data_IF_542167543773
#
_entry.id   IF_542167543773
#
_cell.length_a   1.000
_cell.length_b   1.000
_cell.length_c   1.000
_cell.angle_alpha   90.00
_cell.angle_beta   90.00
_cell.angle_gamma   90.00
#
_symmetry.space_group_name_H-M   'P 1'
#
loop_
_entity.id
_entity.type
_entity.pdbx_description
1 polymer ?
#
# COMPACT_ATOMS: atom_id res chain seq x y z
N UNK A 1 72.12 17.00 -10.44
CA UNK A 1 71.00 15.96 -10.88
C UNK A 1 69.96 16.75 -11.52
N UNK A 2 69.92 16.76 -12.17
CA UNK A 2 68.21 17.11 -12.98
C UNK A 2 67.29 16.45 -13.46
N UNK A 3 66.31 16.38 -12.35
CA UNK A 3 64.74 15.75 -13.02
C UNK A 3 64.12 16.18 -14.11
N UNK A 4 63.83 14.44 -15.13
CA UNK A 4 63.33 15.35 -16.27
C UNK A 4 61.85 15.73 -15.25
N UNK A 5 61.71 16.59 -16.09
CA UNK A 5 59.89 17.38 -15.96
C UNK A 5 59.46 16.22 -17.02
N UNK A 6 58.65 15.62 -16.27
CA UNK A 6 57.37 15.09 -17.39
C UNK A 6 56.27 15.84 -17.70
N UNK A 7 55.99 15.98 -19.09
CA UNK A 7 54.78 16.36 -19.45
C UNK A 7 53.92 15.80 -19.31
N UNK A 8 52.59 15.96 -19.08
CA UNK A 8 51.26 15.83 -19.19
C UNK A 8 51.11 15.12 -20.30
N UNK A 9 50.14 13.53 -20.46
CA UNK A 9 49.96 13.12 -21.97
C UNK A 9 49.01 14.53 -22.23
N UNK A 10 49.30 15.07 -23.31
CA UNK A 10 48.50 15.87 -24.22
C UNK A 10 47.16 15.34 -24.80
N UNK A 11 45.98 15.25 -23.61
CA UNK A 11 44.67 14.78 -24.58
C UNK A 11 44.41 15.37 -25.83
N UNK A 12 43.92 14.63 -26.54
CA UNK A 12 43.38 15.19 -28.53
C UNK A 12 42.21 16.23 -28.16
N UNK A 13 42.34 16.71 -28.87
CA UNK A 13 41.60 18.08 -28.73
C UNK A 13 39.41 17.71 -28.80
N UNK A 14 39.65 16.83 -29.77
CA UNK A 14 38.59 15.93 -30.09
C UNK A 14 37.78 15.32 -29.08
N UNK A 15 38.45 14.80 -28.28
CA UNK A 15 38.14 13.98 -27.07
C UNK A 15 36.99 15.12 -26.20
N UNK A 16 37.93 16.51 -25.98
CA UNK A 16 37.13 17.32 -25.17
C UNK A 16 35.75 17.86 -25.58
N UNK A 17 35.93 17.93 -27.07
CA UNK A 17 34.64 18.44 -27.92
C UNK A 17 33.59 16.67 -27.96
N UNK A 18 33.76 16.02 -27.83
CA UNK A 18 32.82 14.95 -27.69
C UNK A 18 32.37 14.68 -25.77
N UNK A 19 32.79 14.99 -25.20
CA UNK A 19 32.40 15.47 -23.43
C UNK A 19 31.43 16.38 -23.63
N UNK A 20 31.72 17.46 -24.18
CA UNK A 20 30.65 18.63 -24.16
C UNK A 20 29.96 18.12 -24.66
N UNK A 21 29.38 17.56 -25.92
CA UNK A 21 28.62 16.86 -26.58
C UNK A 21 27.65 16.24 -25.95
N UNK A 22 28.40 15.43 -25.33
CA UNK A 22 27.56 14.14 -24.30
C UNK A 22 27.18 14.74 -23.00
N UNK A 23 27.86 15.72 -22.37
CA UNK A 23 26.92 16.96 -21.57
C UNK A 23 25.81 17.86 -22.10
N UNK A 24 25.98 17.88 -23.50
CA UNK A 24 24.61 18.69 -23.80
C UNK A 24 23.49 18.02 -24.03
N UNK A 25 23.39 16.64 -24.83
CA UNK A 25 22.61 15.96 -25.02
C UNK A 25 22.04 15.41 -23.84
N UNK A 26 23.13 15.00 -22.77
CA UNK A 26 22.50 14.45 -21.38
C UNK A 26 22.33 15.32 -21.27
N UNK A 27 21.94 16.88 -20.71
CA UNK A 27 21.67 17.54 -19.83
C UNK A 27 20.02 17.68 -20.55
N UNK A 28 20.41 17.70 -21.65
CA UNK A 28 18.98 17.98 -22.98
C UNK A 28 18.22 17.14 -22.47
N UNK A 29 18.25 16.11 -22.26
CA UNK A 29 17.80 15.00 -22.50
C UNK A 29 16.76 15.00 -20.88
N UNK A 30 17.45 15.15 -19.99
CA UNK A 30 17.34 15.39 -18.35
C UNK A 30 16.36 16.41 -18.08
N UNK A 31 16.45 17.54 -19.00
CA UNK A 31 15.58 18.67 -18.76
C UNK A 31 14.24 18.40 -19.57
N UNK A 32 14.10 17.56 -20.52
CA UNK A 32 12.94 17.18 -20.84
C UNK A 32 12.22 16.50 -20.64
N UNK A 33 13.32 15.36 -19.91
CA UNK A 33 12.15 14.06 -18.94
C UNK A 33 11.82 15.05 -17.55
N UNK A 34 12.19 15.80 -17.37
CA UNK A 34 12.09 16.62 -15.99
C UNK A 34 11.07 17.10 -16.09
N UNK A 35 10.97 18.16 -17.59
CA UNK A 35 9.47 19.36 -17.50
C UNK A 35 8.67 18.57 -17.91
N UNK A 36 8.35 17.38 -19.13
CA UNK A 36 7.66 16.59 -19.61
C UNK A 36 7.91 15.42 -19.45
N UNK A 37 8.69 14.71 -19.33
CA UNK A 37 8.61 13.17 -18.51
C UNK A 37 7.92 12.41 -17.22
N UNK A 38 7.82 13.52 -16.52
CA UNK A 38 7.10 13.20 -15.11
C UNK A 38 5.47 12.73 -15.39
N UNK A 39 5.38 11.75 -15.59
CA UNK A 39 3.80 11.15 -15.46
C UNK A 39 2.81 12.07 -14.30
N UNK A 40 2.00 12.93 -14.32
CA UNK A 40 1.83 14.03 -13.45
C UNK A 40 1.39 12.76 -12.92
N UNK A 41 1.32 12.82 -11.53
CA UNK A 41 1.21 11.90 -10.52
C UNK A 41 -0.08 12.62 -10.05
N UNK A 42 -1.65 12.51 -10.63
CA UNK A 42 -2.69 12.65 -9.49
C UNK A 42 -2.94 14.24 -9.53
N UNK A 43 -3.22 15.04 -10.61
CA UNK A 43 -4.33 15.73 -10.59
C UNK A 43 -4.80 15.72 -9.52
N UNK A 44 -5.23 15.35 -8.61
CA UNK A 44 -6.45 14.97 -7.50
C UNK A 44 -8.11 15.87 -8.18
N UNK A 45 -8.91 15.12 -8.82
CA UNK A 45 -9.83 15.76 -9.47
C UNK A 45 -10.50 16.20 -8.35
N UNK A 46 -10.96 17.77 -8.39
CA UNK A 46 -11.67 18.69 -7.85
C UNK A 46 -12.75 17.80 -6.93
N UNK A 47 -13.27 18.08 -5.84
CA UNK A 47 -14.29 17.92 -5.22
C UNK A 47 -15.52 17.73 -5.33
N UNK A 48 -15.71 18.71 -6.25
CA UNK A 48 -16.81 19.05 -6.93
C UNK A 48 -17.87 18.43 -8.03
N UNK A 49 -16.76 17.62 -8.53
CA UNK A 49 -17.18 16.70 -9.90
C UNK A 49 -17.61 15.10 -9.91
N UNK A 50 -18.07 15.04 -7.84
CA UNK A 50 -19.37 14.08 -7.51
C UNK A 50 -20.24 14.47 -8.03
N UNK A 51 -20.68 14.76 -8.98
CA UNK A 51 -22.53 14.46 -9.11
C UNK A 51 -22.89 13.43 -8.78
N UNK A 52 -23.96 13.82 -8.10
CA UNK A 52 -24.89 12.81 -7.19
C UNK A 52 -25.50 11.64 -8.51
N UNK A 53 -25.20 10.50 -8.43
CA UNK A 53 -25.73 9.40 -9.45
C UNK A 53 -26.88 9.30 -8.79
N UNK A 54 -28.25 10.47 -8.72
CA UNK A 54 -29.81 9.90 -8.20
C UNK A 54 -29.63 8.13 -8.75
N UNK A 55 -30.49 7.49 -8.02
CA UNK A 55 -30.76 6.27 -8.17
C UNK A 55 -32.14 6.38 -8.10
N UNK A 56 -32.58 5.89 -9.43
CA UNK A 56 -34.02 5.92 -9.69
C UNK A 56 -34.98 5.04 -8.99
N UNK A 57 -35.81 6.07 -8.36
CA UNK A 57 -37.17 5.27 -7.47
C UNK A 57 -37.62 3.94 -7.86
N UNK A 58 -36.90 3.12 -7.36
CA UNK A 58 -37.93 1.75 -6.88
C UNK A 58 -39.66 1.72 -6.36
N UNK A 59 -40.10 2.25 -6.97
CA UNK A 59 -42.02 2.43 -6.36
C UNK A 59 -41.91 1.22 -5.29
N UNK A 60 -42.88 1.39 -4.35
CA UNK A 60 -43.96 0.73 -3.90
C UNK A 60 -43.46 -0.57 -2.93
N UNK A 61 -43.45 -0.83 -1.97
CA UNK A 61 -44.35 -1.71 -0.75
C UNK A 61 -44.96 -1.20 0.01
N UNK A 62 -45.88 -1.34 0.88
CA UNK A 62 -47.02 -0.60 1.60
C UNK A 62 -46.68 -1.46 2.99
N UNK A 63 -46.30 -0.42 3.89
CA UNK A 63 -46.19 -1.08 5.34
C UNK A 63 -46.57 -0.11 6.11
N UNK A 64 -47.93 -0.32 6.32
CA UNK A 64 -48.71 0.34 7.11
C UNK A 64 -48.28 -0.35 8.28
N UNK A 65 -47.79 0.32 9.54
CA UNK A 65 -47.88 0.50 10.79
C UNK A 65 -46.94 1.73 11.42
N UNK A 66 -48.21 2.45 11.94
CA UNK A 66 -48.55 3.18 12.89
C UNK A 66 -47.97 3.10 14.53
N UNK A 67 -46.65 3.62 14.50
CA UNK A 67 -46.05 3.36 15.89
C UNK A 67 -45.30 4.59 16.44
N UNK A 68 -45.53 5.66 16.83
CA UNK A 68 -45.17 6.56 17.28
C UNK A 68 -44.41 6.31 18.53
N UNK A 69 -43.14 6.45 18.28
CA UNK A 69 -42.14 6.64 19.22
C UNK A 69 -40.58 7.02 19.34
N UNK A 70 -40.81 8.16 19.91
CA UNK A 70 -39.66 8.73 20.18
C UNK A 70 -38.82 8.42 20.37
N UNK A 71 -37.29 8.36 20.09
CA UNK A 71 -35.85 7.53 21.73
C UNK A 71 -34.93 7.47 20.13
N UNK A 72 -33.86 8.63 20.39
CA UNK A 72 -32.40 8.32 20.41
C UNK A 72 -31.74 8.51 18.63
N UNK A 73 -31.09 9.40 18.93
CA UNK A 73 -30.01 9.73 17.86
C UNK A 73 -29.52 8.82 17.62
N UNK A 74 -29.52 7.82 16.25
CA UNK A 74 -28.43 6.74 16.03
C UNK A 74 -27.09 7.95 15.35
N UNK A 75 -26.03 7.33 16.61
CA UNK A 75 -25.01 7.14 16.18
C UNK A 75 -24.95 6.19 14.74
N UNK A 76 -24.25 6.83 13.65
CA UNK A 76 -23.54 5.86 12.62
C UNK A 76 -23.53 4.56 13.52
N UNK A 77 -24.35 3.61 12.85
CA UNK A 77 -24.20 1.97 13.41
C UNK A 77 -22.89 1.21 12.31
N UNK A 78 -21.57 1.10 12.83
CA UNK A 78 -21.44 0.12 12.28
C UNK A 78 -21.79 -1.15 11.77
N UNK A 79 -22.04 -0.92 10.42
CA UNK A 79 -22.38 -2.12 9.70
C UNK A 79 -22.25 -3.38 10.29
N UNK A 80 -23.30 -3.88 11.02
CA UNK A 80 -23.07 -5.14 11.75
C UNK A 80 -22.86 -6.43 10.38
N UNK A 81 -22.17 -7.06 10.54
CA UNK A 81 -21.57 -7.73 9.30
C UNK A 81 -22.91 -8.44 9.18
N UNK A 82 -23.69 -8.73 7.87
CA UNK A 82 -24.54 -9.29 7.63
C UNK A 82 -25.33 -10.71 8.24
N UNK A 83 -25.63 -11.39 8.71
CA UNK A 83 -25.93 -12.71 9.69
C UNK A 83 -26.03 -13.39 8.07
N UNK A 84 -25.14 -14.26 7.74
CA UNK A 84 -25.39 -15.38 6.43
C UNK A 84 -24.75 -14.68 5.31
N UNK A 85 -23.81 -13.50 5.28
CA UNK A 85 -22.62 -13.80 4.25
C UNK A 85 -21.19 -15.00 4.88
N UNK A 86 -20.85 -15.85 3.97
CA UNK A 86 -20.35 -17.26 4.60
C UNK A 86 -18.88 -15.91 4.39
N UNK A 87 -18.58 -15.58 5.96
CA UNK A 87 -16.56 -15.22 5.65
C UNK A 87 -16.00 -16.50 5.24
N UNK A 88 -16.12 -16.37 3.80
CA UNK A 88 -14.64 -17.29 3.24
C UNK A 88 -13.44 -17.58 3.59
N UNK A 89 -13.89 -17.91 4.94
CA UNK A 89 -12.35 -18.38 5.13
C UNK A 89 -11.51 -19.20 4.54
N UNK A 90 -11.96 -19.92 3.43
CA UNK A 90 -11.53 -20.70 2.41
C UNK A 90 -10.87 -19.93 1.45
N UNK A 91 -9.79 -20.72 0.78
CA UNK A 91 -9.09 -20.26 -0.51
C UNK A 91 -10.01 -20.13 -1.57
N UNK A 92 -9.87 -18.92 -2.52
CA UNK A 92 -10.40 -18.68 -3.51
C UNK A 92 -10.40 -17.20 -4.30
N UNK A 93 -11.54 -16.87 -5.24
CA UNK A 93 -10.88 -16.36 -5.67
C UNK A 93 -12.45 -14.88 -5.84
N UNK A 94 -12.34 -13.81 -4.84
CA UNK A 94 -13.65 -12.93 -4.81
C UNK A 94 -13.16 -11.65 -5.92
N UNK A 95 -14.72 -11.43 -6.86
CA UNK A 95 -14.58 -10.13 -7.44
C UNK A 95 -15.05 -8.96 -6.96
N UNK A 96 -14.80 -7.80 -6.78
CA UNK A 96 -15.53 -6.78 -6.00
C UNK A 96 -15.60 -6.04 -7.91
N UNK A 97 -16.19 -4.60 -7.72
CA UNK A 97 -16.23 -3.62 -8.84
C UNK A 97 -15.38 -3.26 -9.41
N UNK A 98 -14.18 -2.83 -7.89
CA UNK A 98 -13.01 -2.16 -8.46
C UNK A 98 -11.94 -3.14 -7.87
N UNK A 99 -11.89 -4.04 -8.46
CA UNK A 99 -10.40 -4.94 -6.85
C UNK A 99 -10.76 -6.83 -7.34
N UNK A 100 -9.99 -7.23 -7.43
CA UNK A 100 -10.55 -8.84 -7.40
C UNK A 100 -9.38 -8.88 -6.04
N UNK A 101 -9.59 -9.84 -5.31
CA UNK A 101 -8.76 -10.63 -4.03
C UNK A 101 -8.78 -12.10 -4.40
N UNK A 102 -7.66 -12.31 -4.53
CA UNK A 102 -7.19 -14.09 -4.75
C UNK A 102 -6.78 -14.06 -3.39
N UNK A 103 -6.85 -15.34 -2.71
CA UNK A 103 -6.75 -15.57 -1.65
C UNK A 103 -6.40 -17.17 -1.54
N UNK A 104 -5.09 -17.47 -1.12
CA UNK A 104 -4.95 -19.23 -0.61
C UNK A 104 -3.62 -19.34 0.09
N UNK A 105 -4.36 -19.91 1.17
CA UNK A 105 -3.77 -20.32 2.48
C UNK A 105 -3.92 -18.83 3.53
N UNK A 106 -2.85 -18.87 3.77
CA UNK A 106 -2.20 -17.10 4.34
C UNK A 106 -2.11 -15.86 3.37
N UNK A 107 -2.06 -16.27 2.59
CA UNK A 107 -1.21 -14.89 1.45
C UNK A 107 -2.87 -14.88 0.42
N UNK A 108 -2.92 -13.25 0.68
CA UNK A 108 -4.00 -12.77 -0.60
C UNK A 108 -3.10 -11.58 -1.68
N UNK A 109 -3.80 -12.00 -2.15
CA UNK A 109 -3.08 -10.66 -3.43
C UNK A 109 -4.28 -9.94 -3.70
N UNK A 110 -4.32 -8.73 -3.94
CA UNK A 110 -5.40 -7.90 -4.37
C UNK A 110 -4.98 -7.56 -5.73
N UNK A 111 -6.10 -7.36 -6.22
CA UNK A 111 -5.74 -7.08 -7.84
C UNK A 111 -6.85 -5.55 -8.06
N UNK A 112 -6.21 -3.97 -8.04
CA UNK A 112 -6.57 -3.48 -8.49
C UNK A 112 -6.49 -3.08 -9.80
N UNK A 113 -7.61 -2.19 -10.49
CA UNK A 113 -7.77 -1.36 -12.03
C UNK A 113 -7.49 0.25 -11.48
N UNK A 114 -6.51 0.51 -12.19
CA UNK A 114 -6.09 2.05 -12.09
C UNK A 114 -5.81 2.46 -13.16
N UNK A 115 -6.57 3.34 -14.12
CA UNK A 115 -5.98 4.12 -15.09
C UNK A 115 -6.14 2.74 -16.22
N UNK A 116 -7.26 1.85 -16.35
CA UNK A 116 -7.42 0.50 -17.01
C UNK A 116 -6.36 -0.21 -16.88
N UNK A 117 -5.41 -0.42 -16.09
CA UNK A 117 -3.99 -1.45 -15.49
C UNK A 117 -4.40 -1.86 -14.07
N UNK A 118 -3.82 -2.61 -14.30
CA UNK A 118 -4.17 -4.05 -13.24
C UNK A 118 -2.71 -3.84 -12.29
N UNK A 119 -3.08 -3.58 -11.19
CA UNK A 119 -2.01 -2.88 -9.81
C UNK A 119 -1.94 -4.29 -8.71
N UNK A 120 -1.11 -5.44 -8.20
CA UNK A 120 -0.93 -6.35 -7.74
C UNK A 120 -0.50 -5.66 -6.27
N UNK A 121 -1.06 -5.78 -5.19
CA UNK A 121 -0.82 -6.13 -3.82
C UNK A 121 -0.18 -7.64 -2.88
N UNK A 122 0.28 -7.69 -2.44
CA UNK A 122 0.68 -9.01 -1.39
C UNK A 122 0.62 -8.69 0.28
N UNK A 123 -0.73 -9.48 0.55
CA UNK A 123 -1.05 -9.44 2.61
C UNK A 123 -0.88 -10.76 2.96
N UNK A 124 -0.67 -10.47 4.23
CA UNK A 124 -1.27 -11.86 4.62
C UNK A 124 -2.35 -11.82 5.55
N UNK A 125 -3.16 -12.85 5.55
CA UNK A 125 -4.17 -13.04 6.27
C UNK A 125 -4.19 -12.73 7.61
N UNK A 126 -4.68 -12.18 8.26
CA UNK A 126 -4.85 -11.53 10.09
C UNK A 126 -4.24 -12.59 10.65
N UNK A 127 -4.65 -13.85 10.58
CA UNK A 127 -4.83 -15.04 11.74
C UNK A 127 -3.09 -15.25 11.87
N UNK A 128 -2.01 -15.60 10.90
CA UNK A 128 -0.92 -15.68 11.15
C UNK A 128 -0.06 -14.01 10.30
N UNK A 129 -0.91 -12.89 11.11
CA UNK A 129 -0.78 -11.43 10.61
C UNK A 129 0.72 -11.27 11.43
N UNK A 130 1.30 -10.34 11.62
CA UNK A 130 2.18 -9.36 12.31
C UNK A 130 1.86 -9.59 13.65
N UNK A 131 3.72 -10.19 14.29
CA UNK A 131 3.77 -10.26 16.19
C UNK A 131 2.69 -9.23 16.67
N UNK A 132 2.34 -9.26 17.66
CA UNK A 132 1.33 -8.59 18.35
C UNK A 132 2.42 -7.14 18.96
N UNK A 133 3.98 -7.15 18.73
CA UNK A 133 4.79 -6.08 18.76
C UNK A 133 4.71 -4.94 17.54
N UNK A 134 4.50 -5.88 16.34
CA UNK A 134 4.46 -5.36 15.12
C UNK A 134 3.44 -4.25 14.99
N UNK A 135 2.22 -4.62 15.40
CA UNK A 135 0.96 -4.05 15.26
C UNK A 135 1.03 -2.70 16.05
N UNK A 136 1.66 -3.08 16.99
CA UNK A 136 2.09 -2.37 17.96
C UNK A 136 2.95 -0.86 17.60
N UNK A 137 3.72 -1.38 17.07
CA UNK A 137 5.07 -0.12 17.10
C UNK A 137 4.21 0.65 15.44
N UNK A 138 3.40 -0.07 14.15
CA UNK A 138 2.35 0.33 13.19
C UNK A 138 1.82 1.54 13.91
N UNK A 139 0.74 0.97 15.13
CA UNK A 139 -0.18 2.05 15.49
C UNK A 139 0.37 3.26 16.16
N UNK A 140 1.53 3.02 17.18
CA UNK A 140 2.41 3.96 17.80
C UNK A 140 2.93 5.04 16.87
N UNK A 141 3.52 4.22 15.39
CA UNK A 141 4.10 5.32 14.48
C UNK A 141 3.01 6.00 13.81
N UNK A 142 1.93 5.68 13.76
CA UNK A 142 0.77 6.00 12.75
C UNK A 142 0.39 7.29 13.71
N UNK A 143 -0.03 7.19 14.84
CA UNK A 143 -0.62 8.03 15.83
C UNK A 143 0.30 9.02 16.12
N UNK A 144 1.72 8.96 16.34
CA UNK A 144 3.34 10.19 16.37
C UNK A 144 3.22 10.56 15.25
N UNK A 145 2.76 10.24 14.02
CA UNK A 145 2.76 11.26 12.31
C UNK A 145 1.45 11.59 12.22
N UNK A 146 0.27 11.41 12.67
CA UNK A 146 -1.19 11.69 12.20
C UNK A 146 -2.11 12.27 13.24
N UNK A 147 -1.58 12.18 14.55
CA UNK A 147 -2.13 12.85 15.39
C UNK A 147 -1.46 14.27 16.32
N UNK A 148 -1.91 15.32 16.14
CA UNK A 148 -0.73 16.67 16.55
C UNK A 148 -0.84 16.13 18.31
N UNK A 149 -2.23 16.36 18.78
CA UNK A 149 -2.68 16.57 20.66
C UNK A 149 -1.99 15.41 21.07
N UNK A 150 -2.28 13.69 20.20
CA UNK A 150 -1.37 12.93 20.79
C UNK A 150 0.08 12.85 20.99
N UNK A 151 0.63 13.59 19.75
CA UNK A 151 2.07 13.72 20.09
C UNK A 151 2.72 14.71 20.46
N UNK A 152 1.66 15.51 20.45
CA UNK A 152 2.62 17.10 22.01
C UNK A 152 2.33 16.51 22.97
N UNK A 153 0.89 15.70 23.83
CA UNK A 153 0.62 14.89 24.78
C UNK A 153 1.80 14.26 25.27
N UNK A 154 2.66 13.24 24.48
CA UNK A 154 3.60 12.09 24.45
C UNK A 154 5.28 12.95 24.22
N UNK A 155 4.77 14.28 23.88
CA UNK A 155 6.62 14.79 23.91
C UNK A 155 7.24 14.08 22.83
N UNK A 156 6.84 14.03 21.55
CA UNK A 156 7.33 13.46 20.46
C UNK A 156 8.20 14.70 19.90
N UNK A 157 9.39 14.74 20.12
CA UNK A 157 10.31 15.77 18.87
C UNK A 157 9.96 16.30 17.76
N UNK A 158 10.42 16.98 16.91
CA UNK A 158 10.53 17.27 15.32
C UNK A 158 11.41 16.35 15.04
N UNK A 159 12.91 15.95 15.33
CA UNK A 159 13.70 15.30 15.28
C UNK A 159 13.41 13.73 14.71
N UNK A 160 12.33 12.98 15.98
CA UNK A 160 12.18 11.80 16.30
C UNK A 160 10.87 11.64 14.88
N UNK A 161 10.39 12.48 14.74
CA UNK A 161 8.82 12.94 13.54
C UNK A 161 10.28 12.99 12.24
N UNK A 162 10.85 13.24 12.00
CA UNK A 162 11.69 13.40 11.01
C UNK A 162 12.58 12.02 10.55
N UNK A 163 12.90 10.85 12.00
CA UNK A 163 13.26 9.79 12.04
C UNK A 163 11.86 8.89 11.44
N UNK A 164 10.81 9.30 12.11
CA UNK A 164 9.89 8.57 12.17
C UNK A 164 9.64 8.09 10.99
N UNK A 165 9.34 9.51 9.96
CA UNK A 165 9.19 10.03 8.47
C UNK A 165 10.44 9.06 7.44
N UNK A 166 11.42 9.45 7.94
CA UNK A 166 12.22 8.71 7.20
C UNK A 166 12.28 7.29 7.41
N UNK A 167 12.07 6.35 8.09
CA UNK A 167 12.34 4.91 8.33
C UNK A 167 11.19 4.29 7.39
N UNK A 168 9.85 5.21 6.87
CA UNK A 168 9.07 4.76 5.89
C UNK A 168 8.16 4.24 6.29
N UNK A 169 7.06 3.79 5.55
CA UNK A 169 5.84 2.60 5.84
C UNK A 169 6.87 1.22 6.51
N UNK A 170 5.57 0.74 6.66
CA UNK A 170 5.73 -0.90 7.16
C UNK A 170 5.96 -1.52 6.10
N UNK A 171 7.10 -2.57 5.90
CA UNK A 171 7.26 -3.54 4.98
C UNK A 171 6.31 -4.26 4.87
N UNK A 172 5.73 -4.36 3.18
CA UNK A 172 4.09 -5.41 2.47
C UNK A 172 5.40 -6.70 2.56
N UNK A 173 4.40 -7.40 2.25
CA UNK A 173 4.66 -8.94 1.79
C UNK A 173 5.82 -8.78 0.81
N UNK A 174 7.24 -8.88 0.80
CA UNK A 174 8.27 -9.24 -0.41
C UNK A 174 8.04 -10.05 -0.73
N UNK A 175 7.16 -10.82 -1.92
CA UNK A 175 7.39 -12.07 -2.79
C UNK A 175 8.40 -10.88 -3.85
N UNK A 176 9.11 -11.90 -3.89
CA UNK A 176 10.10 -11.72 -5.37
C UNK A 176 9.41 -11.42 -6.64
N UNK A 177 10.44 -10.70 -7.21
CA UNK A 177 9.60 -9.91 -8.61
C UNK A 177 9.33 -10.76 -9.84
N UNK A 178 10.45 -11.60 -10.23
CA UNK A 178 9.87 -13.03 -11.12
C UNK A 178 8.83 -13.47 -10.99
N UNK A 179 8.11 -13.67 -8.94
CA UNK A 179 7.70 -14.83 -9.08
C UNK A 179 6.33 -13.50 -9.00
N UNK A 180 6.15 -12.22 -8.55
CA UNK A 180 4.52 -11.09 -8.81
C UNK A 180 4.86 -11.40 -10.44
N UNK A 181 5.84 -11.38 -11.05
CA UNK A 181 4.88 -11.25 -12.85
C UNK A 181 4.68 -12.75 -13.06
N UNK A 182 5.08 -14.04 -12.68
CA UNK A 182 4.40 -15.18 -12.79
C UNK A 182 2.88 -15.04 -12.25
N UNK A 183 2.51 -14.61 -11.04
CA UNK A 183 1.11 -14.73 -10.47
C UNK A 183 0.49 -13.56 -11.18
N UNK A 184 0.98 -12.23 -11.68
CA UNK A 184 -0.04 -11.50 -12.61
C UNK A 184 0.06 -12.29 -14.22
N UNK A 185 0.89 -13.24 -14.13
CA UNK A 185 0.68 -14.04 -15.72
C UNK A 185 -0.89 -14.92 -15.47
N UNK A 186 -0.98 -15.85 -14.47
CA UNK A 186 -1.60 -16.50 -14.04
C UNK A 186 -2.74 -16.16 -13.87
N UNK A 187 -3.02 -14.67 -13.15
CA UNK A 187 -4.11 -13.97 -12.92
C UNK A 187 -4.79 -13.54 -14.31
N UNK A 188 -4.20 -13.20 -15.23
CA UNK A 188 -4.61 -12.62 -17.01
C UNK A 188 -5.58 -14.03 -17.38
N UNK A 189 -4.20 -15.07 -17.32
CA UNK A 189 -4.76 -16.64 -17.82
C UNK A 189 -6.45 -17.08 -16.99
N UNK A 190 -6.51 -16.77 -15.54
CA UNK A 190 -7.59 -17.17 -14.89
C UNK A 190 -8.97 -16.44 -15.56
N UNK A 191 -8.34 -15.07 -15.71
CA UNK A 191 -10.01 -13.58 -16.60
C UNK A 191 -9.98 -14.40 -17.93
N UNK A 192 -8.88 -15.14 -18.85
CA UNK A 192 -8.99 -15.25 -19.91
C UNK A 192 -9.75 -16.61 -20.03
N UNK A 193 -9.37 -17.61 -18.98
CA UNK A 193 -10.17 -18.62 -18.85
C UNK A 193 -11.87 -18.41 -19.56
N UNK A 194 -12.16 -19.67 -20.38
CA UNK A 194 -13.66 -20.22 -20.27
C UNK A 194 -14.11 -20.80 -19.42
N UNK A 195 -15.47 -20.92 -19.06
CA UNK A 195 -16.22 -21.24 -18.03
C UNK A 195 -15.87 -23.22 -17.91
N UNK A 196 -15.21 -24.11 -19.07
CA UNK A 196 -14.68 -25.32 -18.43
C UNK A 196 -13.03 -24.97 -18.32
N UNK A 197 -12.37 -24.27 -18.41
CA UNK A 197 -11.01 -24.17 -18.18
C UNK A 197 -10.28 -23.44 -17.00
N UNK A 198 -11.71 -22.52 -16.63
CA UNK A 198 -11.24 -21.63 -15.36
C UNK A 198 -11.26 -22.13 -14.08
N UNK A 199 -11.56 -23.26 -13.64
CA UNK A 199 -11.80 -24.37 -12.42
C UNK A 199 -9.86 -24.69 -12.33
N UNK A 200 -9.37 -25.04 -13.51
CA UNK A 200 -8.28 -25.37 -13.68
C UNK A 200 -6.82 -24.34 -13.38
N UNK A 201 -7.08 -22.80 -14.18
CA UNK A 201 -6.26 -21.97 -13.85
C UNK A 201 -6.59 -21.32 -12.28
N UNK A 202 -7.54 -21.38 -11.26
CA UNK A 202 -7.81 -20.83 -10.16
C UNK A 202 -7.00 -21.75 -9.54
N UNK A 203 -7.23 -22.71 -9.72
CA UNK A 203 -6.02 -24.07 -8.90
C UNK A 203 -4.29 -23.83 -9.08
N UNK A 204 -4.08 -23.63 -10.16
CA UNK A 204 -2.81 -23.69 -10.71
C UNK A 204 -2.31 -21.72 -10.07
N UNK A 205 -3.49 -21.08 -9.79
CA UNK A 205 -2.97 -19.30 -9.50
C UNK A 205 -3.20 -19.37 -8.22
N UNK A 206 -3.98 -20.05 -7.39
CA UNK A 206 -4.17 -20.47 -5.63
C UNK A 206 -2.85 -21.16 -5.55
N UNK A 207 -2.43 -22.41 -6.06
CA UNK A 207 -0.89 -22.93 -5.53
C UNK A 207 -0.17 -22.29 -5.80
N UNK A 208 0.14 -21.45 -6.99
CA UNK A 208 1.31 -20.80 -7.15
C UNK A 208 1.33 -19.12 -5.92
N UNK A 209 0.02 -19.02 -5.21
CA UNK A 209 0.33 -18.02 -4.48
C UNK A 209 0.77 -18.13 -3.00
N UNK A 210 -0.02 -19.10 -2.94
CA UNK A 210 0.46 -20.10 -1.27
C UNK A 210 1.84 -20.17 -1.61
N UNK A 211 2.13 -20.49 -2.06
CA UNK A 211 3.95 -21.32 -2.02
C UNK A 211 5.15 -19.89 -2.68
N UNK A 212 4.24 -19.06 -2.81
CA UNK A 212 5.57 -18.02 -2.92
C UNK A 212 4.85 -16.90 -1.40
N UNK A 213 3.93 -16.95 -0.96
CA UNK A 213 3.92 -16.58 0.06
C UNK A 213 4.32 -17.29 1.38
N UNK A 214 4.63 -18.75 1.32
CA UNK A 214 5.32 -19.50 2.11
C UNK A 214 6.77 -19.41 2.31
N UNK A 215 7.21 -19.24 0.96
CA UNK A 215 8.49 -18.61 0.21
C UNK A 215 8.78 -17.26 1.06
N UNK A 216 8.36 -16.04 1.17
CA UNK A 216 8.44 -14.86 1.63
C UNK A 216 8.30 -14.43 2.85
N UNK A 217 7.57 -15.62 3.39
CA UNK A 217 6.67 -15.43 4.86
C UNK A 217 8.09 -15.40 6.02
N UNK A 218 9.36 -16.41 5.78
CA UNK A 218 10.15 -15.80 7.11
C UNK A 218 10.66 -14.55 6.32
N UNK A 219 11.15 -13.89 5.51
CA UNK A 219 11.70 -12.74 5.47
C UNK A 219 10.99 -11.88 5.79
N UNK A 220 9.53 -11.68 5.36
CA UNK A 220 8.95 -10.87 5.40
C UNK A 220 9.33 -10.38 7.23
N UNK A 221 8.66 -11.38 7.95
CA UNK A 221 8.56 -11.46 9.30
C UNK A 221 9.69 -10.50 9.60
N UNK A 222 10.94 -10.86 9.41
CA UNK A 222 12.11 -10.68 9.83
C UNK A 222 12.19 -8.99 9.26
N UNK A 223 12.03 -8.74 8.24
CA UNK A 223 12.12 -7.26 7.83
C UNK A 223 10.68 -6.59 8.85
N UNK A 224 9.57 -7.08 9.36
CA UNK A 224 8.66 -6.64 10.08
C UNK A 224 9.16 -6.14 11.41
N UNK A 225 9.76 -7.29 11.81
CA UNK A 225 10.43 -7.24 12.98
C UNK A 225 11.52 -6.29 13.43
N UNK A 226 12.15 -6.04 12.22
CA UNK A 226 13.34 -5.30 12.40
C UNK A 226 12.75 -3.93 12.66
N UNK A 227 12.01 -3.36 11.36
CA UNK A 227 11.35 -2.47 11.79
C UNK A 227 10.29 -1.85 12.82
N UNK A 228 9.75 -3.07 13.55
CA UNK A 228 9.07 -2.53 14.20
C UNK A 228 10.24 -2.11 15.97
N UNK A 229 11.04 -3.00 15.50
CA UNK A 229 12.22 -2.66 16.35
C UNK A 229 13.26 -1.15 16.21
N UNK A 230 13.03 -0.70 15.16
CA UNK A 230 13.86 0.76 15.02
C UNK A 230 12.22 1.70 15.28
N UNK A 231 11.51 1.56 14.91
CA UNK A 231 9.96 2.35 15.75
C UNK A 231 10.45 2.70 17.20
N UNK A 232 10.34 1.51 17.74
CA UNK A 232 10.64 1.82 19.53
C UNK A 232 11.74 2.48 19.56
N UNK A 233 13.66 2.26 19.12
CA UNK A 233 14.20 3.20 19.25
C UNK A 233 14.37 4.41 19.28
N UNK A 234 13.38 4.93 17.86
CA UNK A 234 13.33 6.18 18.34
C UNK A 234 12.44 6.90 19.24
N UNK A 235 11.74 6.27 19.60
CA UNK A 235 10.62 6.74 20.85
C UNK A 235 10.57 5.88 22.12
N UNK A 236 10.98 6.74 23.41
CA UNK A 236 10.93 6.47 24.61
C UNK A 236 9.71 5.82 24.48
N UNK A 237 10.42 4.69 25.97
CA UNK A 237 9.23 3.63 26.56
C UNK A 237 8.07 4.49 26.92
N UNK A 238 8.30 5.73 27.88
CA UNK A 238 6.84 6.62 28.25
C UNK A 238 6.19 7.38 27.41
N UNK A 239 7.02 7.64 25.79
CA UNK A 239 6.25 8.15 24.90
C UNK A 239 5.53 6.91 24.10
N UNK A 240 5.73 5.93 23.93
CA UNK A 240 5.34 4.38 23.83
C UNK A 240 4.21 4.36 24.12
N UNK A 241 4.23 4.18 25.61
CA UNK A 241 2.95 4.09 26.38
C UNK A 241 1.83 5.04 26.54
N UNK A 242 1.87 6.44 26.39
CA UNK A 242 1.15 7.61 26.02
C UNK A 242 0.18 7.33 24.71
N UNK A 243 1.19 7.03 23.47
CA UNK A 243 1.02 7.13 22.22
C UNK A 243 0.10 5.77 21.98
N UNK A 244 0.01 4.25 22.73
CA UNK A 244 -0.33 3.48 22.90
C UNK A 244 -2.13 3.47 23.13
N UNK A 245 -1.85 4.58 24.47
CA UNK A 245 -3.68 4.53 25.15
C UNK A 245 -4.04 5.75 24.63
N UNK A 246 -3.74 6.95 24.00
CA UNK A 246 -3.97 8.02 22.74
C UNK A 246 -5.07 7.34 22.09
N UNK A 247 -6.36 8.17 22.23
CA UNK A 247 -7.70 8.28 21.46
C UNK A 247 -7.58 8.65 20.19
N UNK A 248 -8.92 8.18 19.13
CA UNK A 248 -8.81 9.06 18.07
C UNK A 248 -9.49 10.37 17.83
N UNK A 249 -8.62 11.76 17.24
CA UNK A 249 -9.28 12.68 17.58
C UNK A 249 -11.03 12.52 17.18
N UNK A 250 -11.70 13.66 17.75
CA UNK A 250 -13.06 13.78 17.66
C UNK A 250 -13.03 14.13 15.92
N UNK A 251 -13.67 13.52 15.32
CA UNK A 251 -14.11 13.44 13.85
C UNK A 251 -15.17 14.70 13.63
N UNK A 252 -14.76 15.96 13.43
CA UNK A 252 -15.12 16.90 12.86
C UNK A 252 -16.38 16.45 12.34
N UNK A 253 -18.08 16.80 12.83
CA UNK A 253 -19.13 16.72 12.01
C UNK A 253 -19.42 17.80 10.67
#
# INVERSE_FOLDING_TARGET
MIEPKHNPPQVPRWVAVLVLLACVVGGGYFLYWWAWGRPVSGARPPASARQQQAVPDSTTRPTDRTGRGEGFGRVGRTATPTPGVPRTSGSGIIESRDSVSVRSGDTIMRVYRIDGRDVYSFEYASVFGPTSDFRMAERIRWRALNWPDARRAAGVTDEQLQQLRDLGNAPQVAIPADQRKQLAELFQAWRAADAAARPEAERTLLAKLERAGQEAYGGTMAQRNGWARQVRSILSPEQQASLRLAEPPPQGR
#
